data_IF_902123097214
#
_entry.id   IF_902123097214
#
_cell.length_a   1.000
_cell.length_b   1.000
_cell.length_c   1.000
_cell.angle_alpha   90.00
_cell.angle_beta   90.00
_cell.angle_gamma   90.00
#
_symmetry.space_group_name_H-M   'P 1'
#
loop_
_entity.id
_entity.type
_entity.pdbx_description
1 polymer ?
#
# COMPACT_ATOMS: atom_id res chain seq x y z
N UNK A 1 1.10 11.49 -25.55
CA UNK A 1 0.27 10.62 -25.33
C UNK A 1 -0.36 11.02 -24.10
N UNK A 2 -1.77 12.06 -23.65
CA UNK A 2 -2.30 11.71 -22.09
C UNK A 2 -3.43 10.76 -22.60
N UNK A 3 -3.13 9.56 -21.22
CA UNK A 3 -4.32 9.29 -21.46
C UNK A 3 -5.78 9.73 -20.25
N UNK A 4 -6.90 9.51 -21.03
CA UNK A 4 -8.03 10.57 -20.30
C UNK A 4 -8.70 9.82 -19.33
N UNK A 5 -8.50 9.03 -18.71
CA UNK A 5 -8.62 8.39 -17.52
C UNK A 5 -7.90 7.11 -17.97
N UNK A 6 -7.20 6.33 -16.61
CA UNK A 6 -6.76 5.14 -16.27
C UNK A 6 -7.17 4.77 -14.74
N UNK A 7 -7.81 3.93 -15.11
CA UNK A 7 -8.17 3.12 -13.79
C UNK A 7 -7.69 1.79 -13.12
N UNK A 8 -7.10 1.68 -11.70
CA UNK A 8 -7.08 0.21 -11.25
C UNK A 8 -7.96 -0.10 -10.32
N UNK A 9 -7.72 -1.30 -9.86
CA UNK A 9 -8.77 -1.69 -8.71
C UNK A 9 -8.39 -2.93 -8.03
N UNK A 10 -8.32 -3.33 -6.47
CA UNK A 10 -7.79 -3.80 -5.98
C UNK A 10 -8.91 -4.56 -4.94
N UNK A 11 -9.04 -5.66 -5.25
CA UNK A 11 -10.03 -6.83 -4.24
C UNK A 11 -9.87 -6.52 -2.82
N UNK A 12 -10.62 -6.06 -1.71
CA UNK A 12 -10.34 -6.18 -0.40
C UNK A 12 -11.04 -7.23 0.30
N UNK A 13 -10.17 -8.28 0.94
CA UNK A 13 -10.67 -9.43 1.40
C UNK A 13 -11.55 -9.09 2.75
N UNK A 14 -12.21 -9.95 3.32
CA UNK A 14 -13.88 -9.55 3.86
C UNK A 14 -12.96 -9.19 5.23
N UNK A 15 -12.17 -9.36 6.01
CA UNK A 15 -11.51 -9.39 7.15
C UNK A 15 -10.84 -7.90 7.54
N UNK A 16 -11.13 -7.27 6.67
CA UNK A 16 -9.95 -5.85 6.65
C UNK A 16 -11.23 -4.71 6.44
N UNK A 17 -11.18 -3.68 7.29
CA UNK A 17 -11.61 -2.60 7.20
C UNK A 17 -10.79 -1.51 6.67
N UNK A 18 -11.32 -0.66 5.36
CA UNK A 18 -10.45 0.07 4.69
C UNK A 18 -11.36 1.72 4.89
N UNK A 19 -10.49 2.55 5.43
CA UNK A 19 -10.87 3.97 5.27
C UNK A 19 -10.12 5.22 4.96
N UNK A 20 -10.85 5.84 4.12
CA UNK A 20 -9.75 6.80 3.63
C UNK A 20 -10.27 8.57 4.28
N UNK A 21 -9.25 9.38 4.42
CA UNK A 21 -8.97 10.51 4.72
C UNK A 21 -8.58 11.70 3.90
N UNK A 22 -9.24 12.03 3.19
CA UNK A 22 -9.03 12.76 1.18
C UNK A 22 -7.40 11.56 0.71
N UNK A 23 -6.90 11.43 0.73
CA UNK A 23 -5.77 10.86 0.07
C UNK A 23 -4.56 10.16 1.30
N UNK A 24 -5.14 9.68 2.48
CA UNK A 24 -4.82 9.01 3.46
C UNK A 24 -5.80 7.90 3.49
N UNK A 25 -4.86 6.53 3.44
CA UNK A 25 -5.54 5.70 3.67
C UNK A 25 -4.93 4.69 4.43
N UNK A 26 -5.90 4.36 5.29
CA UNK A 26 -6.34 3.60 6.75
C UNK A 26 -6.52 2.21 6.75
N UNK A 27 -5.86 1.48 7.15
CA UNK A 27 -6.04 0.00 6.77
C UNK A 27 -5.85 -0.59 8.59
N UNK A 28 -6.98 -1.48 8.95
CA UNK A 28 -7.30 -1.96 10.16
C UNK A 28 -7.34 -3.83 9.54
N UNK A 29 -6.79 -4.16 10.77
CA UNK A 29 -7.04 -5.53 10.74
C UNK A 29 -6.80 -6.29 12.07
N UNK A 30 -6.52 -7.56 12.27
CA UNK A 30 -6.27 -8.26 12.78
C UNK A 30 -4.44 -8.00 14.13
N UNK A 31 -4.04 -7.57 12.83
CA UNK A 31 -2.38 -7.26 13.54
C UNK A 31 -2.69 -6.02 13.81
N UNK A 32 -3.58 -4.94 14.11
CA UNK A 32 -3.46 -3.36 14.34
C UNK A 32 -3.90 -2.41 12.96
N UNK A 33 -3.51 -1.30 13.02
CA UNK A 33 -3.85 -0.11 12.17
C UNK A 33 -2.69 0.14 11.56
N UNK A 34 -2.99 0.34 9.89
CA UNK A 34 -1.37 1.33 9.16
C UNK A 34 -1.83 2.02 8.31
N UNK A 35 -1.45 3.38 8.76
CA UNK A 35 -2.22 4.59 7.98
C UNK A 35 -0.56 4.87 6.96
N UNK A 36 -1.28 5.25 5.88
CA UNK A 36 -0.23 5.50 4.36
C UNK A 36 -0.93 6.72 4.00
N UNK A 37 -0.07 8.29 4.03
CA UNK A 37 -0.59 9.37 3.26
C UNK A 37 -0.12 9.22 1.74
N UNK A 38 -0.77 9.61 0.72
CA UNK A 38 -0.55 9.82 -0.83
C UNK A 38 -1.02 11.23 -1.06
N UNK A 39 -0.57 12.33 -0.67
CA UNK A 39 -0.70 13.61 -0.49
C UNK A 39 -0.06 13.95 -1.89
N UNK A 40 1.36 13.57 -1.72
CA UNK A 40 2.25 13.73 -3.17
C UNK A 40 2.03 13.38 -4.02
N UNK A 41 0.59 12.53 -4.58
CA UNK A 41 0.68 12.25 -5.89
C UNK A 41 -0.93 12.54 -6.10
N UNK A 42 -1.61 12.50 -7.00
CA UNK A 42 -2.41 13.56 -7.66
C UNK A 42 -3.63 12.12 -7.76
N UNK A 43 -4.04 11.59 -6.94
CA UNK A 43 -5.32 10.27 -8.00
C UNK A 43 -6.29 10.43 -6.81
N UNK A 44 -7.27 10.07 -7.33
CA UNK A 44 -8.37 9.84 -7.36
C UNK A 44 -8.90 8.33 -6.43
N UNK A 45 -9.57 7.80 -4.90
CA UNK A 45 -9.72 6.89 -4.33
C UNK A 45 -11.20 6.72 -4.12
N UNK A 46 -11.13 5.87 -4.80
CA UNK A 46 -13.29 5.26 -4.41
C UNK A 46 -13.32 4.15 -4.09
N UNK A 47 -14.50 3.69 -3.25
CA UNK A 47 -14.70 2.76 -2.91
C UNK A 47 -15.85 1.71 -3.87
N UNK A 48 -15.72 0.86 -4.60
CA UNK A 48 -16.70 0.69 -5.06
C UNK A 48 -17.16 -1.30 -4.74
N UNK A 49 -18.54 -0.64 -4.60
CA UNK A 49 -19.19 -2.39 -4.26
C UNK A 49 -19.89 -2.06 -3.03
N UNK A 50 -21.13 -2.95 -2.71
CA UNK A 50 -21.68 -3.15 -1.54
C UNK A 50 -21.48 -4.45 -0.48
N UNK A 51 -20.76 -5.79 -1.64
CA UNK A 51 -20.94 -7.25 -1.38
C UNK A 51 -19.19 -7.37 -1.29
N UNK A 52 -18.56 -6.71 -2.08
CA UNK A 52 -17.17 -6.90 -2.31
C UNK A 52 -16.86 -5.62 -2.27
N UNK A 53 -16.00 -5.46 -1.54
CA UNK A 53 -15.84 -3.89 -1.62
C UNK A 53 -14.04 -4.03 -2.33
N UNK A 54 -14.01 -3.17 -3.37
CA UNK A 54 -13.07 -3.06 -4.16
C UNK A 54 -12.15 -1.21 -4.06
N UNK A 55 -11.15 -1.40 -3.51
CA UNK A 55 -10.67 -0.11 -3.75
C UNK A 55 -10.16 0.47 -5.45
N UNK A 56 -10.87 1.62 -5.65
CA UNK A 56 -10.55 1.99 -7.01
C UNK A 56 -9.61 2.91 -7.35
N UNK A 57 -8.58 3.03 -7.93
CA UNK A 57 -7.56 3.71 -7.93
C UNK A 57 -7.81 5.00 -10.07
N UNK A 58 -8.00 6.03 -9.05
CA UNK A 58 -8.91 6.70 -10.92
C UNK A 58 -7.25 8.04 -10.86
N UNK A 59 -6.89 7.90 -12.16
CA UNK A 59 -6.18 9.02 -12.69
C UNK A 59 -6.33 9.91 -14.06
N UNK A 60 -6.90 11.42 -13.93
CA UNK A 60 -7.48 11.71 -14.56
C UNK A 60 -5.83 12.14 -15.51
N UNK A 61 -5.97 12.37 -16.76
CA UNK A 61 -5.17 13.04 -17.80
C UNK A 61 -3.56 13.07 -17.33
N UNK A 62 -3.60 11.33 -17.04
CA UNK A 62 -1.84 10.96 -16.91
C UNK A 62 -0.88 10.61 -17.85
N UNK A 63 0.13 11.61 -17.69
CA UNK A 63 1.26 11.39 -18.13
C UNK A 63 2.08 9.74 -18.02
N UNK A 64 2.67 9.59 -18.80
CA UNK A 64 3.72 8.29 -18.72
C UNK A 64 4.33 7.97 -17.80
N UNK A 65 4.66 8.67 -16.48
CA UNK A 65 5.10 8.31 -15.60
C UNK A 65 3.87 8.17 -14.22
N UNK A 66 3.01 9.38 -14.14
CA UNK A 66 1.85 9.54 -13.15
C UNK A 66 1.24 8.13 -13.34
N UNK A 67 1.02 7.73 -14.35
CA UNK A 67 0.46 6.40 -14.73
C UNK A 67 0.70 4.68 -14.02
N UNK A 68 2.20 4.94 -14.24
CA UNK A 68 3.09 4.25 -13.20
C UNK A 68 2.85 4.09 -11.84
N UNK A 69 2.40 5.26 -11.69
CA UNK A 69 3.05 5.79 -9.79
C UNK A 69 1.07 5.12 -9.62
N UNK A 70 0.08 5.50 -10.21
CA UNK A 70 -1.23 4.69 -9.63
C UNK A 70 -1.15 2.84 -9.88
N UNK A 71 -0.31 2.41 -10.05
CA UNK A 71 0.34 1.06 -10.30
C UNK A 71 1.17 0.89 -8.47
N UNK A 72 2.33 2.08 -8.68
CA UNK A 72 2.88 2.24 -6.70
C UNK A 72 1.80 1.97 -5.50
N UNK A 73 1.07 3.13 -6.21
CA UNK A 73 0.01 3.20 -4.93
C UNK A 73 -0.85 1.95 -5.00
N UNK A 74 -1.40 1.21 -5.96
CA UNK A 74 -2.16 -0.21 -5.66
C UNK A 74 -1.15 -1.05 -4.95
N UNK A 75 -0.29 -1.12 -5.34
CA UNK A 75 1.41 -2.19 -4.89
C UNK A 75 1.17 -1.70 -3.06
N UNK A 76 1.63 -0.81 -3.01
CA UNK A 76 1.24 -0.46 -1.77
C UNK A 76 0.39 -0.38 -0.50
N UNK A 77 -0.73 -0.27 -1.26
CA UNK A 77 -2.20 -1.04 -0.53
C UNK A 77 -2.33 -2.36 -0.36
N UNK A 78 -2.15 -3.44 -1.05
CA UNK A 78 -1.80 -4.80 -1.10
C UNK A 78 -0.96 -5.23 -0.40
N UNK A 79 0.28 -4.27 -0.13
CA UNK A 79 1.46 -4.74 0.69
C UNK A 79 0.77 -4.30 2.08
N UNK A 80 -0.45 -3.39 2.39
CA UNK A 80 -1.08 -2.70 3.89
C UNK A 80 -1.94 -3.90 3.94
N UNK A 81 -2.62 -4.25 3.38
CA UNK A 81 -3.07 -5.56 3.42
C UNK A 81 -2.43 -6.94 3.82
N UNK A 82 -1.43 -7.00 3.31
CA UNK A 82 -0.59 -8.19 3.74
C UNK A 82 -0.08 -8.39 4.63
N UNK A 83 0.78 -6.78 5.16
CA UNK A 83 1.59 -6.62 6.68
C UNK A 83 0.18 -6.61 7.46
N UNK A 84 -0.80 -6.69 7.37
CA UNK A 84 -2.18 -6.33 8.74
C UNK A 84 -2.61 -7.86 8.83
N UNK A 85 -2.51 -8.76 7.95
CA UNK A 85 -3.05 -9.82 7.75
C UNK A 85 -1.57 -10.97 8.02
N UNK A 86 -0.78 -11.33 7.67
CA UNK A 86 -0.03 -12.54 7.41
C UNK A 86 1.13 -11.60 8.57
N UNK A 87 2.04 -10.09 8.06
CA UNK A 87 3.15 -9.45 8.66
C UNK A 87 4.12 -10.01 7.80
N UNK A 88 5.00 -9.27 7.67
CA UNK A 88 6.54 -9.02 7.14
C UNK A 88 7.61 -9.88 8.15
N UNK A 89 8.61 -10.58 7.93
CA UNK A 89 9.63 -10.83 8.45
C UNK A 89 11.31 -10.83 7.88
N UNK A 90 11.83 -9.42 8.40
CA UNK A 90 13.03 -9.43 7.60
C UNK A 90 13.95 -10.31 8.58
N UNK A 91 14.43 -10.89 7.38
CA UNK A 91 15.96 -11.70 7.99
C UNK A 91 17.53 -10.85 7.49
N UNK A 92 17.87 -10.15 8.17
CA UNK A 92 19.36 -9.48 7.80
C UNK A 92 20.37 -10.74 8.00
N UNK A 93 21.38 -11.21 7.75
CA UNK A 93 22.54 -11.54 7.82
C UNK A 93 23.82 -10.84 7.42
N UNK A 94 24.35 -10.48 8.57
CA UNK A 94 26.00 -9.62 8.10
C UNK A 94 26.91 -10.47 7.80
N UNK A 95 27.78 -10.46 6.77
CA UNK A 95 28.64 -11.53 6.45
C UNK A 95 30.16 -10.21 6.67
N UNK A 96 30.86 -10.79 7.81
CA UNK A 96 32.37 -10.11 7.83
C UNK A 96 33.61 -10.99 8.02
N UNK A 97 34.61 -10.88 7.37
CA UNK A 97 36.03 -12.14 7.61
C UNK A 97 36.61 -11.70 8.48
N UNK A 98 36.62 -10.31 9.54
CA UNK A 98 37.65 -10.18 10.44
C UNK A 98 37.42 -8.64 10.98
N UNK A 99 36.97 -8.91 12.15
CA UNK A 99 36.67 -8.02 13.51
C UNK A 99 35.21 -7.93 13.91
N UNK A 100 34.81 -8.40 15.09
CA UNK A 100 34.58 -8.96 16.62
C UNK A 100 32.97 -8.30 15.72
N UNK A 101 31.79 -8.93 16.16
CA UNK A 101 30.57 -8.59 16.31
C UNK A 101 30.29 -8.62 17.67
N UNK A 102 29.48 -7.15 18.04
CA UNK A 102 28.87 -7.35 18.84
C UNK A 102 27.39 -6.69 18.44
N UNK A 103 26.34 -7.85 18.01
CA UNK A 103 24.70 -7.26 17.44
C UNK A 103 24.16 -7.38 18.85
N UNK A 104 24.42 -6.40 19.53
CA UNK A 104 23.29 -5.81 20.94
C UNK A 104 22.11 -6.08 20.41
N UNK A 105 21.35 -7.39 21.16
CA UNK A 105 20.00 -7.30 20.72
C UNK A 105 19.07 -6.28 21.20
N UNK A 106 18.18 -5.97 20.93
CA UNK A 106 17.48 -4.95 21.40
C UNK A 106 16.37 -5.33 21.32
N UNK A 107 16.05 -5.83 22.67
CA UNK A 107 14.70 -6.11 23.52
C UNK A 107 13.43 -4.80 23.01
#
# INVERSE_FOLDING_TARGET
>A
MKTILSNQTIDIPENIDISFKVRTVIVKGPRGILGRDFNHISVELSLLGKKKIRLQVDKWWGNRKELATTRTVCSHVQNMIKGITLGFHYKMRSLMNKLEKMPKAMS
#
